data_IF_960711472518
#
_entry.id   IF_960711472518
#
_cell.length_a   1.000
_cell.length_b   1.000
_cell.length_c   1.000
_cell.angle_alpha   90.00
_cell.angle_beta   90.00
_cell.angle_gamma   90.00
#
_symmetry.space_group_name_H-M   'P 1'
#
loop_
_entity.id
_entity.type
_entity.pdbx_description
1 polymer ?
#
# COMPACT_ATOMS: atom_id res chain seq x y z
N UNK A 1 31.19 73.10 29.64
CA UNK A 1 30.16 72.65 30.14
C UNK A 1 29.58 71.22 29.31
N UNK A 2 29.15 70.18 30.03
CA UNK A 2 28.43 68.96 29.68
C UNK A 2 26.64 69.07 28.91
N UNK A 3 26.51 68.63 28.02
CA UNK A 3 25.67 68.20 27.97
C UNK A 3 25.76 66.23 27.77
N UNK A 4 25.57 65.23 29.26
CA UNK A 4 25.16 64.05 28.71
C UNK A 4 23.88 63.71 27.82
N UNK A 5 23.40 63.53 27.09
CA UNK A 5 22.06 62.46 26.61
C UNK A 5 22.68 61.61 25.58
N UNK A 6 22.82 60.30 25.74
CA UNK A 6 22.30 59.25 26.90
C UNK A 6 21.10 58.77 25.44
N UNK A 7 21.82 57.81 25.28
CA UNK A 7 20.60 56.51 24.68
C UNK A 7 19.07 56.70 23.58
N UNK A 8 19.88 56.46 22.58
CA UNK A 8 19.44 56.40 21.08
C UNK A 8 20.37 55.44 19.99
N UNK A 9 21.27 54.54 20.60
CA UNK A 9 21.91 53.92 19.54
C UNK A 9 21.61 52.64 19.94
N UNK A 10 20.54 51.63 20.17
CA UNK A 10 20.10 50.78 20.42
C UNK A 10 18.92 50.55 20.28
N UNK A 11 18.49 50.20 18.94
CA UNK A 11 17.23 49.60 18.13
C UNK A 11 17.34 49.45 17.16
N UNK A 12 18.04 48.83 16.72
CA UNK A 12 19.14 48.48 15.54
C UNK A 12 18.24 46.88 15.59
N UNK A 13 16.96 46.19 14.73
CA UNK A 13 17.07 45.24 14.57
C UNK A 13 16.76 43.94 15.47
N UNK A 14 15.40 44.18 16.03
CA UNK A 14 14.88 42.96 16.65
C UNK A 14 12.98 42.88 16.56
N UNK A 15 12.81 42.85 15.30
CA UNK A 15 11.41 42.25 15.66
C UNK A 15 10.70 41.45 14.26
N UNK A 16 11.86 41.23 13.54
CA UNK A 16 11.55 40.06 12.11
C UNK A 16 11.75 38.93 12.92
N UNK A 17 11.10 38.30 13.42
CA UNK A 17 10.86 36.52 13.74
C UNK A 17 9.03 36.29 14.13
N UNK A 18 8.74 36.98 13.54
CA UNK A 18 7.20 35.80 13.15
C UNK A 18 7.15 35.27 12.07
N UNK A 19 8.16 34.11 12.10
CA UNK A 19 8.38 32.75 11.34
C UNK A 19 7.23 31.38 12.22
N UNK A 20 6.33 32.11 12.44
CA UNK A 20 5.05 31.02 12.72
C UNK A 20 4.84 29.80 12.06
N UNK A 21 6.45 28.99 12.23
CA UNK A 21 6.29 27.71 12.04
C UNK A 21 4.89 26.95 12.07
N UNK A 22 3.84 27.00 11.30
CA UNK A 22 2.83 26.04 11.24
C UNK A 22 3.19 24.41 12.00
N UNK A 23 3.05 23.56 12.83
CA UNK A 23 2.91 22.78 13.19
C UNK A 23 2.28 22.10 11.81
N UNK A 24 3.29 21.17 10.74
CA UNK A 24 2.38 20.07 10.34
C UNK A 24 1.64 19.53 10.67
N UNK A 25 0.49 19.90 10.57
CA UNK A 25 -0.72 18.71 11.10
C UNK A 25 -0.43 17.37 10.32
N UNK A 26 -0.11 16.74 11.84
CA UNK A 26 0.59 14.79 11.05
C UNK A 26 -0.53 14.51 10.02
N UNK A 27 -0.97 14.61 9.19
CA UNK A 27 -2.44 13.82 8.59
C UNK A 27 -2.77 13.38 9.39
N UNK A 28 -3.97 13.05 9.78
CA UNK A 28 -4.72 12.40 11.18
C UNK A 28 -4.15 11.08 10.26
N UNK A 29 -3.85 10.27 10.92
CA UNK A 29 -3.27 9.01 11.52
C UNK A 29 -4.27 8.09 10.37
N UNK A 30 -4.18 7.99 9.47
CA UNK A 30 -5.11 7.15 8.33
C UNK A 30 -5.62 6.24 8.94
N UNK A 31 -6.68 5.68 9.59
CA UNK A 31 -7.39 4.49 10.00
C UNK A 31 -6.92 3.19 8.49
N UNK A 32 -6.20 2.73 8.91
CA UNK A 32 -5.70 1.09 8.25
C UNK A 32 -6.49 1.06 7.23
N UNK A 33 -7.21 1.65 6.36
CA UNK A 33 -8.75 1.17 6.27
C UNK A 33 -8.20 -0.54 5.33
N UNK A 34 -9.08 -1.48 6.08
CA UNK A 34 -9.03 -2.60 6.23
C UNK A 34 -9.30 -2.90 4.98
N UNK A 35 -8.23 -3.59 3.97
CA UNK A 35 -8.13 -4.36 2.37
C UNK A 35 -9.21 -3.88 2.03
N UNK A 36 -8.69 -2.63 0.70
CA UNK A 36 -10.22 -2.49 -0.31
C UNK A 36 -10.47 -3.96 -0.61
N UNK A 37 -11.73 -3.61 -0.72
CA UNK A 37 -12.77 -4.95 -0.60
C UNK A 37 -12.37 -4.62 -2.86
N UNK A 38 -12.01 -3.90 -3.35
CA UNK A 38 -11.90 -4.25 -4.51
C UNK A 38 -10.78 -4.92 -5.34
N UNK A 39 -10.64 -6.07 -5.53
CA UNK A 39 -9.35 -6.95 -5.81
C UNK A 39 -9.28 -7.31 -7.38
N UNK A 40 -10.62 -6.52 -8.21
CA UNK A 40 -10.51 -5.83 -9.58
C UNK A 40 -9.68 -5.13 -9.82
N UNK A 41 -9.90 -3.96 -9.39
CA UNK A 41 -8.56 -2.72 -9.29
C UNK A 41 -7.03 -3.38 -8.76
N UNK A 42 -7.13 -3.97 -7.91
CA UNK A 42 -5.65 -4.22 -7.60
C UNK A 42 -4.68 -5.15 -9.16
N UNK A 43 -5.43 -6.21 -8.88
CA UNK A 43 -5.82 -7.11 -9.91
C UNK A 43 -4.80 -6.46 -11.48
N UNK A 44 -5.42 -5.12 -11.67
CA UNK A 44 -5.18 -4.49 -12.75
C UNK A 44 -3.88 -3.72 -12.72
N UNK A 45 -3.26 -3.89 -11.10
CA UNK A 45 -1.91 -3.22 -11.11
C UNK A 45 -0.83 -4.18 -11.19
N UNK A 46 -0.98 -5.31 -11.07
CA UNK A 46 -0.34 -6.22 -10.94
C UNK A 46 0.35 -7.07 -12.54
N UNK A 47 1.22 -7.04 -13.01
CA UNK A 47 1.13 -7.64 -14.69
C UNK A 47 3.12 -7.92 -14.57
N UNK A 48 2.42 -8.77 -15.65
CA UNK A 48 3.29 -10.02 -15.78
C UNK A 48 4.77 -9.43 -16.41
N UNK A 49 6.32 -9.69 -15.88
CA UNK A 49 7.06 -8.87 -15.82
C UNK A 49 7.55 -7.96 -14.65
N UNK A 50 6.65 -7.42 -13.70
CA UNK A 50 6.69 -6.97 -12.60
C UNK A 50 7.20 -8.01 -11.54
N UNK A 51 7.95 -7.54 -10.38
CA UNK A 51 8.51 -8.22 -9.28
C UNK A 51 7.59 -8.84 -8.61
N UNK A 52 7.35 -9.73 -8.21
CA UNK A 52 6.64 -10.27 -6.55
C UNK A 52 6.33 -9.77 -5.66
N UNK A 53 7.25 -8.38 -5.19
CA UNK A 53 7.17 -7.85 -4.01
C UNK A 53 6.25 -6.94 -4.69
N UNK A 54 5.86 -6.17 -5.77
CA UNK A 54 4.61 -5.09 -6.11
C UNK A 54 3.34 -6.04 -6.03
N UNK A 55 3.66 -7.52 -6.22
CA UNK A 55 2.33 -8.02 -6.04
C UNK A 55 1.75 -8.31 -5.10
N UNK A 56 3.06 -8.39 -3.88
CA UNK A 56 2.65 -8.67 -2.46
C UNK A 56 2.16 -7.42 -1.56
N UNK A 57 2.85 -6.62 -2.30
CA UNK A 57 2.21 -5.06 -2.20
C UNK A 57 1.06 -4.14 -2.21
N UNK A 58 0.13 -4.91 -3.11
CA UNK A 58 -0.57 -4.58 -3.83
C UNK A 58 -1.89 -5.58 -3.54
N UNK A 59 -1.62 -6.83 -3.93
CA UNK A 59 -2.61 -7.90 -3.51
C UNK A 59 -2.31 -8.77 -1.94
N UNK A 60 -1.92 -7.94 -1.17
CA UNK A 60 -1.37 -8.55 0.28
C UNK A 60 -0.80 -10.05 0.08
N UNK A 61 -0.79 -10.60 1.22
CA UNK A 61 0.09 -12.11 1.45
C UNK A 61 -1.15 -12.94 0.92
N UNK A 62 -0.68 -13.95 -0.04
CA UNK A 62 -1.00 -15.26 -0.52
C UNK A 62 -1.84 -15.91 0.25
N UNK A 63 -2.98 -16.62 0.12
CA UNK A 63 -3.13 -17.56 0.43
C UNK A 63 -2.70 -19.06 0.81
N UNK A 64 -1.99 -19.39 -0.33
CA UNK A 64 -0.53 -20.28 -0.92
C UNK A 64 0.32 -19.91 -0.94
N UNK A 65 1.66 -20.08 -1.07
CA UNK A 65 2.69 -20.54 -1.31
C UNK A 65 3.55 -21.29 -1.54
N UNK A 66 3.47 -22.02 -3.28
CA UNK A 66 4.34 -23.35 -3.44
C UNK A 66 5.47 -23.05 -4.07
N UNK A 67 6.43 -23.65 -3.32
CA UNK A 67 7.65 -23.07 -3.62
C UNK A 67 8.14 -24.49 -4.64
N UNK A 68 9.11 -23.64 -5.60
CA UNK A 68 9.22 -25.26 -6.68
C UNK A 68 10.61 -24.70 -7.17
N UNK A 69 11.12 -25.88 -7.63
CA UNK A 69 12.69 -25.76 -9.26
C UNK A 69 12.64 -24.69 -9.90
N UNK A 70 11.81 -24.03 -10.18
CA UNK A 70 11.66 -22.84 -11.19
C UNK A 70 11.50 -21.86 -10.24
N UNK A 71 10.78 -21.67 -9.41
CA UNK A 71 10.52 -20.33 -8.75
C UNK A 71 8.88 -20.51 -7.46
N UNK A 72 8.21 -19.87 -7.90
CA UNK A 72 6.86 -19.65 -7.08
C UNK A 72 6.06 -19.77 -7.65
N UNK A 73 4.69 -20.20 -6.82
CA UNK A 73 3.03 -20.15 -7.48
C UNK A 73 2.47 -19.56 -6.05
N UNK A 74 1.94 -18.11 -6.49
CA UNK A 74 1.20 -17.97 -5.57
C UNK A 74 0.02 -17.75 -5.65
N UNK A 75 -1.22 -18.25 -5.03
CA UNK A 75 -2.20 -18.56 -4.99
C UNK A 75 -3.04 -17.22 -4.02
N UNK A 76 -4.22 -16.59 -4.49
CA UNK A 76 -5.09 -16.10 -3.50
C UNK A 76 -6.24 -16.14 -3.46
N UNK A 77 -6.75 -17.00 -2.97
CA UNK A 77 -8.62 -17.52 -2.76
C UNK A 77 -8.97 -16.04 -2.19
N UNK A 78 -10.70 -16.10 -2.78
CA UNK A 78 -11.53 -15.24 -2.43
C UNK A 78 -12.68 -15.65 -2.46
N UNK A 79 -13.19 -14.60 -1.24
CA UNK A 79 -14.86 -14.80 -1.25
C UNK A 79 -15.40 -13.51 -1.66
N UNK A 80 -16.95 -13.34 -2.28
CA UNK A 80 -17.43 -12.11 -2.81
C UNK A 80 -17.99 -11.30 -1.49
N UNK A 81 -17.71 -10.42 -1.16
CA UNK A 81 -18.72 -9.39 -0.15
C UNK A 81 -19.72 -8.72 -0.37
N UNK A 82 -20.81 -8.70 0.40
CA UNK A 82 -21.75 -8.15 0.03
C UNK A 82 -22.21 -6.58 -0.50
N UNK A 83 -20.62 -5.59 0.36
CA UNK A 83 -20.29 -4.40 0.43
C UNK A 83 -20.70 -3.63 -0.84
N UNK A 84 -20.01 -3.97 -2.18
CA UNK A 84 -19.84 -3.00 -3.49
C UNK A 84 -19.99 -4.76 -4.13
N UNK A 85 -20.52 -4.13 -5.62
CA UNK A 85 -20.00 -4.92 -6.67
C UNK A 85 -18.96 -5.48 -7.31
N UNK A 86 -18.19 -6.45 -7.65
CA UNK A 86 -17.22 -7.42 -7.90
C UNK A 86 -16.13 -7.17 -6.20
N UNK A 87 -16.82 -6.88 -4.98
CA UNK A 87 -16.13 -6.99 -4.18
C UNK A 87 -15.69 -8.26 -4.19
N UNK A 88 -14.46 -8.33 -2.68
CA UNK A 88 -13.89 -9.56 -2.80
C UNK A 88 -12.58 -9.61 -1.13
N UNK A 89 -13.05 -10.47 -0.85
CA UNK A 89 -12.07 -10.77 0.31
C UNK A 89 -11.42 -11.85 0.50
N UNK A 90 -10.15 -11.82 0.80
CA UNK A 90 -8.79 -13.31 0.44
C UNK A 90 -8.98 -13.90 1.59
N UNK A 91 -9.78 -15.54 1.53
CA UNK A 91 -9.34 -16.11 2.31
C UNK A 91 -8.44 -16.72 2.97
N UNK A 92 -8.40 -16.43 4.30
CA UNK A 92 -6.51 -16.58 4.90
C UNK A 92 -6.40 -18.04 5.02
N UNK A 93 -7.14 -18.95 4.49
CA UNK A 93 -6.62 -20.59 3.69
C UNK A 93 -7.14 -20.85 2.51
N UNK A 94 -6.50 -21.94 2.04
CA UNK A 94 -7.53 -22.67 0.84
C UNK A 94 -8.48 -22.94 0.98
N UNK A 95 -9.60 -22.98 0.38
CA UNK A 95 -10.70 -23.60 0.54
C UNK A 95 -10.88 -25.14 0.44
N UNK A 96 -11.54 -25.82 1.44
CA UNK A 96 -11.67 -27.32 1.20
C UNK A 96 -12.09 -27.90 -0.89
N UNK A 97 -12.86 -27.28 -1.34
CA UNK A 97 -12.91 -27.92 -2.74
C UNK A 97 -12.78 -26.61 -3.42
N UNK A 98 -12.46 -27.09 -4.88
CA UNK A 98 -12.12 -26.11 -5.81
C UNK A 98 -13.34 -26.37 -6.80
N UNK A 99 -14.40 -25.61 -6.82
CA UNK A 99 -15.05 -25.63 -8.29
C UNK A 99 -14.59 -24.40 -9.27
N UNK A 100 -15.83 -24.64 -10.60
CA UNK A 100 -15.59 -23.39 -10.94
C UNK A 100 -15.80 -21.98 -10.48
N UNK A 101 -16.50 -22.20 -9.81
CA UNK A 101 -17.14 -20.52 -9.17
C UNK A 101 -16.29 -20.08 -8.57
N UNK A 102 -15.25 -20.74 -8.23
CA UNK A 102 -14.39 -20.47 -6.59
C UNK A 102 -13.30 -19.04 -7.44
N UNK A 103 -13.02 -18.08 -6.71
CA UNK A 103 -12.23 -16.80 -7.06
C UNK A 103 -11.02 -16.92 -6.58
N UNK A 104 -10.28 -16.66 -7.55
CA UNK A 104 -8.71 -16.79 -7.35
C UNK A 104 -7.71 -15.71 -8.11
N UNK A 105 -6.46 -15.40 -8.04
CA UNK A 105 -5.39 -14.63 -8.30
C UNK A 105 -4.50 -15.71 -8.14
N UNK A 106 -3.76 -16.14 -9.16
CA UNK A 106 -2.85 -16.93 -9.31
C UNK A 106 -1.49 -16.17 -10.24
N UNK A 107 -0.24 -16.45 -9.26
CA UNK A 107 0.56 -16.09 -9.81
C UNK A 107 2.14 -17.04 -9.62
N UNK A 108 2.52 -17.28 -11.01
CA UNK A 108 3.85 -17.76 -11.29
C UNK A 108 5.37 -16.51 -11.48
N UNK A 109 5.82 -16.79 -10.48
CA UNK A 109 6.80 -16.37 -10.12
C UNK A 109 7.67 -17.18 -10.71
N UNK A 110 9.28 -16.59 -11.26
CA UNK A 110 10.66 -17.21 -11.25
C UNK A 110 11.47 -16.86 -10.20
N UNK A 111 12.70 -17.84 -10.67
CA UNK A 111 13.69 -17.88 -9.35
C UNK A 111 14.40 -16.63 -8.78
N UNK A 112 14.20 -15.31 -9.76
CA UNK A 112 14.86 -13.97 -9.86
C UNK A 112 13.58 -13.32 -9.29
N UNK A 113 12.41 -13.48 -9.02
CA UNK A 113 11.32 -13.10 -8.17
C UNK A 113 10.28 -12.44 -9.36
N UNK A 114 10.58 -12.65 -10.46
CA UNK A 114 10.01 -11.89 -11.69
C UNK A 114 8.41 -12.69 -12.02
N UNK A 115 7.47 -12.52 -12.27
CA UNK A 115 5.83 -12.53 -12.28
C UNK A 115 6.14 -13.17 -14.08
N UNK A 116 5.72 -14.21 -14.14
CA UNK A 116 5.84 -15.23 -15.29
C UNK A 116 4.58 -15.20 -16.51
N UNK A 117 3.81 -15.51 -15.48
CA UNK A 117 2.19 -15.68 -15.14
C UNK A 117 1.23 -15.58 -14.59
N UNK A 118 0.13 -14.73 -15.26
CA UNK A 118 -0.89 -14.18 -14.06
C UNK A 118 -2.23 -14.60 -14.77
N UNK A 119 -2.70 -15.10 -14.26
CA UNK A 119 -4.35 -16.35 -14.16
C UNK A 119 -5.15 -15.80 -12.88
N UNK A 120 -6.45 -15.15 -13.45
CA UNK A 120 -7.58 -14.79 -11.94
C UNK A 120 -8.78 -15.34 -12.89
N UNK A 121 -9.95 -15.66 -11.61
CA UNK A 121 -11.14 -15.15 -12.06
C UNK A 121 -12.18 -14.76 -10.65
N UNK A 122 -12.74 -13.80 -10.93
CA UNK A 122 -13.29 -12.43 -9.94
C UNK A 122 -14.26 -12.98 -10.56
#
# INVERSE_FOLDING_TARGET
MKPLFSTLAILVLFTMNACSSEEKKQPVKQEFQHNSDIRTFEVGMVKEGDKRLKAEAVLGTPTVELNTQDGSVLEWYLVSTDYQKNSYKTLAEKPASISEDTKFIKLTVDKKGIIRKMEYKL
#
